data_IF_399815293762
#
_entry.id   IF_399815293762
#
_cell.length_a   1.000
_cell.length_b   1.000
_cell.length_c   1.000
_cell.angle_alpha   90.00
_cell.angle_beta   90.00
_cell.angle_gamma   90.00
#
_symmetry.space_group_name_H-M   'P 1'
#
loop_
_entity.id
_entity.type
_entity.pdbx_description
1 polymer ?
#
# COMPACT_ATOMS: atom_id res chain seq x y z
N UNK A 1 -7.70 -26.46 12.55
CA UNK A 1 -8.86 -25.12 12.46
C UNK A 1 -9.82 -24.83 13.14
N UNK A 2 -10.74 -25.99 13.49
CA UNK A 2 -11.84 -25.83 14.47
C UNK A 2 -11.65 -25.81 15.45
N UNK A 3 -10.66 -26.27 16.12
CA UNK A 3 -10.52 -26.16 17.71
C UNK A 3 -9.37 -24.99 17.95
N UNK A 4 -9.14 -23.66 17.34
CA UNK A 4 -7.74 -22.74 17.79
C UNK A 4 -8.57 -21.58 17.63
N UNK A 5 -9.71 -21.36 16.86
CA UNK A 5 -10.06 -20.14 16.39
C UNK A 5 -11.62 -20.07 16.44
N UNK A 6 -12.79 -20.45 16.72
CA UNK A 6 -14.05 -20.12 16.84
C UNK A 6 -14.66 -19.63 15.58
N UNK A 7 -14.56 -19.77 14.20
CA UNK A 7 -15.24 -19.40 13.24
C UNK A 7 -14.72 -20.31 11.94
N UNK A 8 -15.73 -20.82 11.39
CA UNK A 8 -16.09 -21.41 9.92
C UNK A 8 -15.78 -20.58 8.99
N UNK A 9 -14.49 -21.01 8.40
CA UNK A 9 -13.28 -20.46 6.85
C UNK A 9 -15.30 -20.41 6.04
N UNK A 10 -15.66 -19.33 5.72
CA UNK A 10 -16.35 -18.96 4.20
C UNK A 10 -16.32 -20.11 3.20
N UNK A 11 -17.16 -20.91 2.78
CA UNK A 11 -16.97 -22.23 1.68
C UNK A 11 -16.48 -21.43 0.59
N UNK A 12 -16.36 -20.12 -0.03
CA UNK A 12 -15.86 -19.55 -1.21
C UNK A 12 -14.29 -19.83 -0.64
N UNK A 13 -13.83 -18.99 0.80
CA UNK A 13 -12.34 -19.23 0.64
C UNK A 13 -11.57 -20.45 0.73
N UNK A 14 -12.60 -21.55 1.55
CA UNK A 14 -12.20 -22.82 1.18
C UNK A 14 -11.87 -23.41 -0.28
N UNK A 15 -12.67 -23.01 -0.88
CA UNK A 15 -12.61 -23.40 -2.69
C UNK A 15 -11.59 -22.56 -3.43
N UNK A 16 -11.43 -21.50 -3.09
CA UNK A 16 -10.52 -20.73 -3.51
C UNK A 16 -8.92 -21.23 -3.20
N UNK A 17 -9.00 -21.86 -1.84
CA UNK A 17 -7.53 -22.32 -1.17
C UNK A 17 -7.51 -23.82 -1.99
N UNK A 18 -8.25 -25.01 -1.67
CA UNK A 18 -8.51 -25.75 -2.80
C UNK A 18 -7.94 -25.97 -3.92
N UNK A 19 -8.36 -24.84 -4.63
CA UNK A 19 -7.95 -24.72 -6.64
C UNK A 19 -6.27 -24.49 -6.55
N UNK A 20 -5.97 -23.23 -5.56
CA UNK A 20 -4.95 -22.57 -5.93
C UNK A 20 -3.74 -23.70 -5.29
N UNK A 21 -4.21 -24.07 -4.33
CA UNK A 21 -2.90 -25.05 -3.16
C UNK A 21 -3.19 -26.28 -4.18
N UNK A 22 -3.92 -27.32 -4.77
CA UNK A 22 -3.85 -28.11 -5.85
C UNK A 22 -3.02 -27.87 -6.75
N UNK A 23 -2.72 -26.60 -7.63
CA UNK A 23 -2.10 -26.20 -8.53
C UNK A 23 -0.62 -26.28 -8.17
N UNK A 24 -0.07 -25.84 -7.04
CA UNK A 24 1.06 -25.93 -6.11
C UNK A 24 1.42 -27.07 -5.74
N UNK A 25 0.77 -28.07 -5.33
CA UNK A 25 0.80 -29.47 -5.06
C UNK A 25 1.31 -30.40 -6.23
N UNK A 26 0.52 -29.93 -7.46
CA UNK A 26 0.94 -30.24 -8.38
C UNK A 26 2.17 -29.80 -9.15
N UNK A 27 2.88 -28.91 -9.04
CA UNK A 27 3.74 -28.31 -9.26
C UNK A 27 5.35 -29.03 -8.77
N UNK A 28 4.37 -28.99 -7.50
CA UNK A 28 5.60 -29.43 -6.44
C UNK A 28 5.92 -31.21 -6.95
N UNK A 29 5.19 -31.67 -6.40
CA UNK A 29 5.13 -33.22 -6.34
C UNK A 29 5.96 -33.96 -7.77
N UNK A 30 5.86 -33.24 -9.09
CA UNK A 30 6.21 -33.37 -9.81
C UNK A 30 7.75 -32.33 -10.16
N UNK A 31 8.37 -32.42 -9.34
CA UNK A 31 9.63 -31.26 -9.39
C UNK A 31 10.79 -31.76 -8.68
N UNK A 32 11.78 -31.85 -8.67
CA UNK A 32 12.92 -32.41 -7.80
C UNK A 32 13.22 -31.53 -6.70
N UNK A 33 12.00 -30.56 -6.22
CA UNK A 33 12.73 -29.77 -4.63
C UNK A 33 12.56 -30.84 -4.19
N UNK A 34 13.70 -30.71 -3.09
CA UNK A 34 13.75 -31.98 -1.91
C UNK A 34 11.84 -31.98 -0.87
N UNK A 35 12.14 -33.35 -0.53
CA UNK A 35 11.35 -33.53 0.40
C UNK A 35 11.24 -32.37 2.23
N UNK A 36 12.82 -32.50 2.02
CA UNK A 36 13.17 -31.41 3.19
C UNK A 36 13.20 -30.16 2.85
N UNK A 37 13.11 -29.77 2.21
CA UNK A 37 12.50 -27.99 1.51
C UNK A 37 11.69 -27.42 2.24
N UNK A 38 11.39 -26.25 2.71
CA UNK A 38 10.44 -25.64 3.93
C UNK A 38 9.38 -25.01 2.95
N UNK A 39 8.25 -24.94 3.17
CA UNK A 39 6.59 -24.44 2.88
C UNK A 39 6.47 -24.15 3.51
N UNK A 40 5.93 -22.82 3.63
CA UNK A 40 4.69 -21.31 4.67
C UNK A 40 3.80 -21.38 3.39
N UNK A 41 2.60 -21.17 4.21
CA UNK A 41 1.55 -20.78 3.30
C UNK A 41 0.94 -19.91 4.32
N UNK A 42 0.24 -18.43 3.79
CA UNK A 42 -0.50 -17.30 4.53
C UNK A 42 0.59 -17.01 5.61
N UNK A 43 1.59 -16.61 4.54
CA UNK A 43 2.70 -15.78 5.75
C UNK A 43 2.48 -14.46 6.03
N UNK A 44 2.16 -13.96 6.95
CA UNK A 44 2.37 -12.23 7.72
C UNK A 44 3.41 -11.56 7.15
N UNK A 45 3.25 -10.47 6.19
CA UNK A 45 4.51 -9.92 6.36
C UNK A 45 4.83 -8.97 7.78
N UNK A 46 5.86 -9.25 8.23
CA UNK A 46 5.85 -8.50 9.63
C UNK A 46 5.92 -6.68 9.78
N UNK A 47 5.17 -6.14 10.66
CA UNK A 47 4.73 -4.52 10.83
C UNK A 47 3.79 -3.99 9.68
N UNK A 48 3.47 -5.36 9.27
CA UNK A 48 2.09 -4.73 8.09
C UNK A 48 0.98 -6.10 8.62
N UNK A 49 0.08 -5.35 7.58
CA UNK A 49 -1.35 -6.35 7.85
C UNK A 49 -1.57 -7.46 6.02
N UNK A 50 -0.24 -7.37 5.69
CA UNK A 50 -0.16 -8.23 4.50
C UNK A 50 0.45 -9.53 4.72
N UNK A 51 -0.05 -10.84 3.78
CA UNK A 51 0.32 -11.83 3.58
C UNK A 51 0.78 -12.31 1.97
N UNK A 52 1.94 -13.39 2.28
CA UNK A 52 2.37 -13.95 1.48
C UNK A 52 1.21 -15.41 1.12
N UNK A 53 1.23 -15.48 -0.19
CA UNK A 53 0.02 -16.81 -0.54
C UNK A 53 0.92 -18.46 0.07
N UNK A 54 2.28 -18.20 -0.41
CA UNK A 54 3.12 -19.23 -0.74
C UNK A 54 4.88 -18.73 -0.29
N UNK A 55 5.31 -19.36 0.58
CA UNK A 55 6.80 -19.82 0.40
C UNK A 55 7.39 -20.96 0.07
N UNK A 56 8.23 -21.25 -0.62
CA UNK A 56 9.14 -22.27 -0.44
C UNK A 56 10.42 -22.07 -0.22
N UNK A 57 10.77 -22.35 0.61
CA UNK A 57 12.48 -22.15 1.00
C UNK A 57 13.41 -23.58 0.61
N UNK A 58 14.71 -23.17 0.62
CA UNK A 58 15.82 -24.13 0.29
C UNK A 58 17.00 -23.72 0.60
N UNK A 59 18.09 -24.41 -0.25
CA UNK A 59 19.18 -24.10 -0.57
C UNK A 59 19.45 -23.68 -2.08
N UNK A 60 20.36 -23.12 -2.33
CA UNK A 60 20.57 -23.17 -3.85
C UNK A 60 22.02 -23.79 -4.14
N UNK A 61 22.62 -24.09 -5.10
CA UNK A 61 23.40 -25.33 -5.58
C UNK A 61 25.04 -25.07 -4.24
N UNK A 62 25.16 -23.68 -4.30
CA UNK A 62 26.12 -23.00 -3.20
C UNK A 62 26.21 -23.26 -1.32
N UNK A 63 25.13 -23.33 -1.09
CA UNK A 63 24.50 -23.37 -0.49
C UNK A 63 23.81 -22.11 0.66
N UNK A 64 23.53 -21.02 -0.45
CA UNK A 64 23.22 -20.51 0.03
C UNK A 64 20.85 -20.32 0.38
N UNK A 65 21.11 -20.00 1.52
CA UNK A 65 19.62 -20.00 1.65
C UNK A 65 18.74 -18.96 0.60
N UNK A 66 17.71 -19.87 0.24
CA UNK A 66 17.06 -18.98 -0.98
C UNK A 66 15.17 -20.17 -0.55
N UNK A 67 14.54 -18.43 -0.89
CA UNK A 67 13.20 -18.41 -0.49
C UNK A 67 12.36 -17.88 -2.06
N UNK A 68 11.18 -18.96 -2.56
CA UNK A 68 10.48 -18.33 -3.44
C UNK A 68 9.05 -17.61 -2.39
N UNK A 69 9.27 -16.53 -3.14
CA UNK A 69 8.19 -15.57 -2.53
C UNK A 69 6.89 -15.75 -3.64
N UNK A 70 5.45 -16.78 -3.74
CA UNK A 70 4.53 -16.99 -4.34
C UNK A 70 3.49 -16.35 -4.29
N UNK A 71 2.95 -15.26 -4.82
CA UNK A 71 1.65 -14.59 -4.91
C UNK A 71 0.56 -15.29 -5.97
N UNK A 72 -0.55 -15.85 -5.71
CA UNK A 72 -1.54 -16.35 -6.13
C UNK A 72 -2.91 -16.02 -6.78
N UNK A 73 -3.25 -15.72 -8.04
CA UNK A 73 -4.37 -15.22 -8.05
C UNK A 73 -5.04 -15.87 -9.03
N UNK A 74 -6.83 -15.64 -8.61
CA UNK A 74 -7.43 -16.77 -9.86
C UNK A 74 -8.33 -15.82 -10.64
N UNK A 75 -7.47 -14.96 -11.47
CA UNK A 75 -7.93 -14.14 -12.66
C UNK A 75 -8.00 -14.85 -13.53
N UNK A 76 -8.98 -14.03 -14.45
CA UNK A 76 -9.36 -15.21 -15.86
C UNK A 76 -8.88 -13.52 -16.55
N UNK A 77 -9.25 -12.64 -16.50
CA UNK A 77 -9.00 -11.44 -17.56
C UNK A 77 -8.35 -10.43 -16.65
N UNK A 78 -7.62 -9.16 -17.82
CA UNK A 78 -6.90 -8.68 -16.66
C UNK A 78 -6.92 -7.10 -18.02
N UNK A 79 -6.85 -6.00 -17.85
CA UNK A 79 -6.59 -4.99 -18.87
C UNK A 79 -5.77 -4.30 -18.32
N UNK A 80 -4.49 -3.48 -19.01
CA UNK A 80 -3.57 -2.35 -18.85
C UNK A 80 -4.05 -0.92 -18.46
N UNK A 81 -3.13 -0.49 -17.64
CA UNK A 81 -3.56 1.17 -17.24
C UNK A 81 -2.71 1.55 -17.65
N UNK A 82 -2.21 2.10 -18.68
CA UNK A 82 -1.18 2.90 -18.87
C UNK A 82 -0.77 4.57 -18.15
N UNK A 83 -1.79 5.03 -17.64
CA UNK A 83 -1.56 6.06 -16.82
C UNK A 83 -1.26 5.80 -15.40
N UNK A 84 -1.27 4.56 -14.92
CA UNK A 84 -1.09 4.39 -13.30
C UNK A 84 0.36 3.01 -13.25
N UNK A 85 1.36 3.40 -12.64
CA UNK A 85 1.88 2.47 -12.80
C UNK A 85 2.39 1.07 -12.12
N UNK A 86 2.46 -0.06 -12.44
CA UNK A 86 2.22 -0.82 -11.58
C UNK A 86 0.79 -1.29 -11.35
N UNK A 87 0.00 -0.88 -12.24
CA UNK A 87 -1.36 -1.02 -12.17
C UNK A 87 -2.42 -1.59 -13.13
N UNK A 88 -2.92 -2.66 -12.77
CA UNK A 88 -4.23 -3.27 -13.39
C UNK A 88 -5.09 -2.94 -13.47
N UNK A 89 -6.59 -3.92 -14.41
CA UNK A 89 -7.84 -3.84 -13.90
C UNK A 89 -8.47 -4.87 -14.16
N UNK A 90 -8.97 -6.07 -13.34
CA UNK A 90 -9.16 -7.05 -13.88
C UNK A 90 -10.60 -7.58 -12.51
N UNK A 91 -11.83 -8.23 -12.45
CA UNK A 91 -12.86 -8.85 -12.56
C UNK A 91 -12.43 -9.39 -10.67
N UNK A 92 -12.73 -9.12 -9.71
CA UNK A 92 -13.19 -9.36 -8.25
C UNK A 92 -14.52 -8.97 -8.08
N UNK A 93 -15.16 -10.24 -7.59
CA UNK A 93 -16.01 -10.58 -6.92
C UNK A 93 -17.19 -10.05 -7.35
N UNK A 94 -17.21 -10.16 -8.83
CA UNK A 94 -17.96 -9.85 -9.86
C UNK A 94 -17.99 -8.32 -10.24
N UNK A 95 -17.30 -7.73 -9.99
CA UNK A 95 -17.36 -6.55 -10.42
C UNK A 95 -15.69 -5.84 -10.87
N UNK A 96 -15.43 -5.17 -11.92
CA UNK A 96 -13.94 -4.72 -12.20
C UNK A 96 -13.46 -3.58 -11.00
N UNK A 97 -12.50 -3.82 -11.02
CA UNK A 97 -11.88 -2.76 -10.01
C UNK A 97 -10.08 -3.13 -10.44
N UNK A 98 -9.62 -2.11 -10.23
CA UNK A 98 -7.97 -1.31 -9.95
C UNK A 98 -7.30 -2.13 -8.94
N UNK A 99 -6.27 -3.02 -9.22
CA UNK A 99 -5.45 -3.85 -8.32
C UNK A 99 -4.12 -3.71 -8.25
N UNK A 100 -3.02 -3.50 -8.15
CA UNK A 100 -1.98 -3.75 -8.05
C UNK A 100 -1.52 -5.47 -8.90
N UNK A 101 -0.32 -5.01 -9.93
CA UNK A 101 0.11 -5.83 -10.99
C UNK A 101 0.20 -7.05 -10.07
N UNK A 102 0.23 -8.25 -10.59
CA UNK A 102 0.85 -9.44 -9.58
C UNK A 102 2.42 -9.71 -9.89
N UNK A 103 3.02 -9.31 -10.41
CA UNK A 103 4.26 -8.76 -10.63
C UNK A 103 4.62 -7.77 -9.44
N UNK A 104 4.36 -6.64 -9.87
CA UNK A 104 4.62 -5.53 -8.74
C UNK A 104 4.17 -6.22 -6.76
N UNK A 105 2.86 -7.15 -6.77
CA UNK A 105 2.80 -7.17 -5.73
C UNK A 105 3.67 -8.18 -5.04
N UNK A 106 4.33 -9.52 -5.38
CA UNK A 106 4.82 -10.41 -5.48
C UNK A 106 6.08 -9.64 -5.38
N UNK A 107 6.67 -8.98 -5.95
CA UNK A 107 7.98 -7.83 -5.56
C UNK A 107 8.01 -7.39 -4.22
N UNK A 108 6.65 -6.56 -4.13
CA UNK A 108 6.85 -4.93 -3.35
C UNK A 108 6.83 -6.43 -1.66
N UNK A 109 6.30 -7.53 -1.75
CA UNK A 109 6.24 -8.21 -0.37
C UNK A 109 7.80 -8.89 -0.40
N UNK A 110 8.22 -9.66 -1.31
CA UNK A 110 9.63 -9.90 -1.19
C UNK A 110 10.70 -8.80 -0.45
N UNK A 111 10.46 -7.36 -1.64
CA UNK A 111 11.19 -6.48 -0.72
C UNK A 111 10.90 -5.51 0.59
N UNK A 112 9.90 -5.96 1.24
CA UNK A 112 9.32 -5.94 2.58
C UNK A 112 10.27 -6.97 3.41
N UNK A 113 9.72 -8.36 3.03
CA UNK A 113 10.79 -9.07 3.78
C UNK A 113 12.03 -8.67 4.27
N UNK A 114 12.69 -8.28 2.95
CA UNK A 114 14.14 -7.93 2.72
C UNK A 114 14.27 -6.59 4.26
N UNK A 115 13.56 -5.81 3.74
CA UNK A 115 13.82 -4.58 4.12
C UNK A 115 13.61 -4.56 5.94
N UNK A 116 12.65 -5.59 6.31
CA UNK A 116 11.99 -5.72 7.72
C UNK A 116 13.37 -7.10 8.56
N UNK A 117 13.53 -7.71 7.82
CA UNK A 117 14.32 -8.99 8.61
C UNK A 117 15.62 -8.76 8.78
N UNK A 118 16.31 -8.34 9.35
CA UNK A 118 18.11 -8.30 9.42
C UNK A 118 18.44 -9.89 9.28
N UNK A 119 18.33 -10.69 9.70
CA UNK A 119 18.94 -12.28 9.27
C UNK A 119 18.87 -12.42 8.10
N UNK A 120 17.68 -12.08 7.25
CA UNK A 120 17.10 -12.39 5.43
C UNK A 120 18.73 -11.63 4.79
N UNK A 121 18.70 -10.30 5.72
CA UNK A 121 20.13 -9.29 4.89
C UNK A 121 20.92 -10.08 4.95
N UNK A 122 21.38 -9.72 6.50
CA UNK A 122 22.77 -10.31 6.98
C UNK A 122 23.66 -12.06 6.47
N UNK A 123 22.05 -12.63 6.67
CA UNK A 123 22.38 -14.07 6.28
C UNK A 123 22.24 -14.21 4.49
N UNK A 124 22.38 -12.55 3.69
CA UNK A 124 22.41 -12.72 2.07
C UNK A 124 20.87 -13.78 1.68
N UNK A 125 20.05 -13.69 2.24
CA UNK A 125 19.05 -15.04 1.49
C UNK A 125 18.33 -14.35 0.90
N UNK A 126 18.55 -15.63 -0.16
CA UNK A 126 18.26 -15.28 -1.85
C UNK A 126 16.65 -15.59 -1.80
N UNK A 127 15.93 -14.06 -1.68
CA UNK A 127 14.42 -13.89 -2.06
C UNK A 127 13.89 -13.82 -3.86
N UNK A 128 12.97 -15.03 -3.94
CA UNK A 128 13.01 -14.70 -5.41
C UNK A 128 11.01 -14.50 -5.44
N UNK A 129 10.40 -13.51 -5.75
CA UNK A 129 9.02 -13.39 -5.86
C UNK A 129 8.94 -14.09 -7.60
N UNK A 130 7.51 -14.05 -7.65
CA UNK A 130 7.13 -14.67 -8.97
C UNK A 130 5.25 -14.50 -8.32
N UNK A 131 4.48 -14.28 -9.61
CA UNK A 131 3.11 -14.35 -9.67
C UNK A 131 2.51 -15.59 -10.12
N UNK A 132 1.51 -16.13 -9.83
CA UNK A 132 0.67 -17.13 -10.47
C UNK A 132 -0.63 -17.08 -10.95
N UNK A 133 -0.99 -17.10 -11.65
CA UNK A 133 -2.53 -16.95 -12.33
C UNK A 133 -3.13 -18.18 -12.86
N UNK A 134 -3.93 -19.00 -11.99
CA UNK A 134 -4.12 -20.29 -11.98
C UNK A 134 -5.14 -20.64 -13.12
N UNK A 135 -6.76 -19.15 -13.27
CA UNK A 135 -7.53 -19.61 -14.56
C UNK A 135 -6.76 -18.37 -15.52
N UNK A 136 -6.03 -18.00 -15.38
CA UNK A 136 -5.47 -17.10 -17.17
C UNK A 136 -4.73 -17.60 -17.95
N UNK A 137 -5.32 -17.55 -19.04
CA UNK A 137 -5.06 -18.31 -20.72
C UNK A 137 -3.85 -17.25 -20.87
N UNK A 138 -3.07 -17.97 -22.11
CA UNK A 138 -2.61 -17.51 -22.78
C UNK A 138 -3.23 -16.81 -24.11
N UNK A 139 -3.17 -15.35 -23.89
CA UNK A 139 -3.81 -14.26 -24.84
C UNK A 139 -3.09 -14.01 -25.91
N UNK A 140 -3.00 -13.88 -27.39
CA UNK A 140 -2.17 -12.48 -28.27
C UNK A 140 -1.79 -11.17 -27.81
N UNK A 141 -1.24 -10.76 -27.75
CA UNK A 141 -1.32 -9.38 -27.12
C UNK A 141 -1.59 -9.19 -25.89
N UNK A 142 -0.82 -10.07 -24.90
CA UNK A 142 -1.49 -10.21 -22.93
C UNK A 142 -1.16 -8.66 -22.43
N UNK A 143 -2.12 -7.85 -21.65
CA UNK A 143 -2.35 -7.08 -21.78
C UNK A 143 -1.70 -7.20 -19.88
N UNK A 144 -1.60 -8.49 -19.08
CA UNK A 144 -0.41 -8.80 -18.29
C UNK A 144 1.08 -8.47 -18.58
N UNK A 145 1.19 -9.36 -19.54
CA UNK A 145 2.85 -8.72 -20.18
C UNK A 145 2.70 -7.12 -21.03
N UNK A 146 2.27 -6.28 -21.06
CA UNK A 146 2.62 -5.21 -21.75
C UNK A 146 3.75 -4.53 -20.83
N UNK A 147 4.62 -4.14 -22.22
CA UNK A 147 6.09 -3.44 -21.95
C UNK A 147 5.75 -2.18 -20.50
N UNK A 148 4.70 -1.81 -20.25
CA UNK A 148 4.60 -0.70 -19.46
C UNK A 148 5.33 -1.24 -17.63
N UNK A 149 4.77 -2.76 -18.01
CA UNK A 149 5.20 -3.59 -16.31
C UNK A 149 6.54 -4.46 -16.57
N UNK A 150 7.72 -3.56 -17.79
CA UNK A 150 8.33 -4.33 -17.84
C UNK A 150 9.77 -4.16 -16.68
N UNK A 151 9.40 -3.75 -15.60
CA UNK A 151 10.52 -3.07 -14.45
C UNK A 151 9.66 -4.67 -13.42
N UNK A 152 8.56 -4.60 -13.52
CA UNK A 152 7.81 -5.52 -12.26
C UNK A 152 7.86 -7.33 -12.91
N UNK A 153 8.13 -7.12 -14.51
CA UNK A 153 7.91 -8.78 -14.41
C UNK A 153 9.37 -8.61 -14.87
N UNK A 154 10.76 -8.34 -15.01
CA UNK A 154 11.60 -8.89 -14.74
C UNK A 154 12.09 -9.31 -13.23
N UNK A 155 11.49 -8.20 -12.18
CA UNK A 155 11.98 -8.62 -11.02
C UNK A 155 11.02 -9.58 -10.30
N UNK A 156 9.78 -9.82 -10.91
CA UNK A 156 8.79 -10.78 -10.27
C UNK A 156 8.17 -11.68 -11.34
N UNK A 157 8.40 -12.88 -11.61
CA UNK A 157 8.06 -13.28 -13.24
C UNK A 157 7.07 -14.08 -13.34
N UNK A 158 5.47 -14.11 -14.30
CA UNK A 158 4.27 -14.65 -13.99
C UNK A 158 4.56 -15.86 -14.29
N UNK A 159 3.48 -16.96 -14.30
CA UNK A 159 3.34 -17.97 -14.70
C UNK A 159 1.66 -18.00 -14.70
N UNK A 160 1.20 -18.21 -16.12
CA UNK A 160 -0.20 -18.54 -16.18
C UNK A 160 -0.68 -20.11 -15.86
N UNK A 161 -1.97 -20.11 -16.29
CA UNK A 161 -2.83 -21.45 -16.31
C UNK A 161 -1.97 -22.87 -16.26
N UNK A 162 -1.23 -22.61 -17.65
CA UNK A 162 -0.57 -23.39 -18.67
C UNK A 162 0.88 -23.39 -17.81
N UNK A 163 1.29 -22.84 -17.49
CA UNK A 163 2.87 -22.41 -17.48
C UNK A 163 3.68 -23.22 -16.04
N UNK A 164 2.54 -24.78 -15.88
CA UNK A 164 3.72 -25.60 -14.77
C UNK A 164 4.75 -25.67 -15.23
N UNK A 165 5.38 -26.75 -16.03
CA UNK A 165 6.46 -26.53 -16.26
C UNK A 165 7.89 -25.53 -15.85
N UNK A 166 7.36 -23.94 -16.30
CA UNK A 166 8.41 -23.40 -16.25
C UNK A 166 8.20 -22.85 -14.70
N UNK A 167 7.20 -22.57 -13.95
CA UNK A 167 7.01 -22.59 -12.37
C UNK A 167 7.79 -23.32 -12.02
N UNK A 168 8.06 -24.64 -12.05
CA UNK A 168 8.36 -25.98 -11.97
C UNK A 168 10.22 -25.31 -12.00
N UNK A 169 9.98 -25.15 -13.38
CA UNK A 169 11.92 -24.91 -13.46
C UNK A 169 12.59 -24.16 -12.90
N UNK A 170 11.38 -22.80 -12.90
CA UNK A 170 11.63 -21.58 -11.80
C UNK A 170 12.52 -21.84 -10.06
N UNK A 171 11.42 -23.08 -9.73
CA UNK A 171 11.59 -23.29 -8.18
C UNK A 171 12.55 -24.05 -8.46
N UNK A 172 12.90 -24.65 -8.98
CA UNK A 172 14.10 -25.99 -9.13
C UNK A 172 15.26 -25.20 -9.07
N UNK A 173 15.66 -23.99 -10.00
CA UNK A 173 16.48 -22.96 -10.14
C UNK A 173 16.92 -22.28 -9.35
N UNK A 174 16.33 -22.45 -7.96
CA UNK A 174 16.39 -21.39 -7.04
C UNK A 174 16.80 -22.39 -5.61
N UNK A 175 15.73 -23.77 -5.85
CA UNK A 175 15.55 -24.32 -4.79
C UNK A 175 16.04 -26.03 -5.19
N UNK A 176 17.67 -26.02 -4.90
CA UNK A 176 18.52 -27.65 -5.31
C UNK A 176 18.57 -28.31 -4.13
N UNK A 177 18.74 -28.27 -2.59
CA UNK A 177 18.90 -28.49 -2.10
C UNK A 177 17.98 -28.46 -0.30
N UNK A 178 17.47 -29.20 0.19
CA UNK A 178 16.28 -28.76 1.51
C UNK A 178 16.81 -28.22 2.21
N UNK A 179 16.06 -27.22 2.94
CA UNK A 179 16.80 -26.54 4.40
C UNK A 179 16.31 -26.85 5.82
N UNK A 180 15.81 -28.02 5.81
CA UNK A 180 14.89 -28.25 7.30
C UNK A 180 14.40 -27.41 7.89
N UNK A 181 13.45 -26.09 6.78
CA UNK A 181 12.97 -25.06 7.43
C UNK A 181 13.54 -23.83 8.23
N UNK A 182 14.98 -24.12 7.88
CA UNK A 182 16.08 -22.94 8.11
C UNK A 182 15.61 -21.51 7.80
N UNK A 183 15.58 -21.24 6.73
CA UNK A 183 15.28 -20.39 6.07
C UNK A 183 13.66 -19.69 6.51
N UNK A 184 12.98 -20.69 6.57
CA UNK A 184 11.92 -20.06 6.77
C UNK A 184 11.70 -19.39 8.79
N UNK A 185 12.76 -20.43 9.24
CA UNK A 185 12.42 -19.51 10.43
C UNK A 185 13.57 -18.42 10.58
N UNK A 186 14.53 -18.07 9.70
CA UNK A 186 15.21 -16.90 9.28
C UNK A 186 14.00 -16.17 8.92
N UNK A 187 13.23 -16.06 8.55
CA UNK A 187 12.13 -15.16 7.64
C UNK A 187 11.27 -14.92 9.17
N UNK A 188 10.77 -15.92 9.60
CA UNK A 188 9.90 -15.91 10.93
C UNK A 188 10.30 -15.56 12.02
N UNK A 189 11.55 -16.01 12.64
CA UNK A 189 11.94 -15.54 13.59
C UNK A 189 12.90 -15.23 13.57
N UNK A 190 13.41 -14.27 12.59
CA UNK A 190 14.98 -13.50 12.66
C UNK A 190 14.90 -11.84 13.06
N UNK A 191 15.99 -11.70 13.47
CA UNK A 191 15.55 -10.04 13.92
C UNK A 191 15.45 -9.15 13.24
N UNK A 192 14.16 -8.91 13.23
CA UNK A 192 13.27 -7.31 12.90
C UNK A 192 14.18 -6.38 13.40
N UNK A 193 14.42 -5.75 11.67
CA UNK A 193 14.86 -4.77 11.60
C UNK A 193 13.71 -3.78 12.14
N UNK A 194 13.37 -2.24 12.70
CA UNK A 194 12.93 -1.01 13.07
C UNK A 194 12.90 -0.57 11.33
N UNK A 195 11.23 -0.38 11.27
CA UNK A 195 11.56 0.09 9.13
C UNK A 195 12.21 1.51 9.71
N UNK A 196 12.63 2.16 8.54
CA UNK A 196 13.38 3.19 8.00
C UNK A 196 12.00 4.06 8.71
N UNK A 197 12.54 5.17 9.57
CA UNK A 197 11.75 6.76 10.13
C UNK A 197 11.27 7.91 8.92
N UNK A 198 9.96 7.68 8.13
CA UNK A 198 9.46 8.17 7.62
C UNK A 198 10.69 9.65 7.33
N UNK A 199 10.50 10.67 9.06
CA UNK A 199 11.63 11.25 8.81
C UNK A 199 13.49 11.46 8.60
N UNK A 200 13.57 10.25 8.27
CA UNK A 200 15.00 9.86 8.11
C UNK A 200 14.98 10.12 6.49
N UNK A 201 14.11 8.71 5.76
CA UNK A 201 14.10 9.55 4.48
C UNK A 201 13.66 10.16 3.28
N UNK A 202 12.72 11.14 4.37
CA UNK A 202 12.04 12.12 3.64
C UNK A 202 13.35 12.82 2.76
N UNK A 203 14.14 13.30 3.05
CA UNK A 203 15.53 13.83 2.69
C UNK A 203 15.80 13.38 1.03
N UNK A 204 15.87 11.77 1.60
CA UNK A 204 16.40 11.04 0.33
C UNK A 204 14.79 11.02 -1.11
N UNK A 205 13.92 10.83 -0.67
CA UNK A 205 12.48 10.90 -1.26
C UNK A 205 12.84 12.60 -1.83
N UNK A 206 12.65 13.15 -1.18
CA UNK A 206 13.12 14.13 -2.21
C UNK A 206 13.89 14.80 -3.40
N UNK A 207 14.81 13.36 -2.87
CA UNK A 207 15.95 13.53 -4.02
C UNK A 207 15.35 12.78 -5.34
N UNK A 208 14.77 12.18 -5.54
CA UNK A 208 13.68 11.25 -6.34
C UNK A 208 14.43 9.60 -5.92
N UNK A 209 14.96 9.45 -4.41
CA UNK A 209 15.12 8.20 -4.24
C UNK A 209 14.11 6.78 -3.92
N UNK A 210 13.28 6.09 -4.34
CA UNK A 210 12.43 4.96 -3.66
C UNK A 210 12.82 4.57 -2.37
N UNK A 211 12.47 4.98 -1.46
CA UNK A 211 13.01 4.36 -0.03
C UNK A 211 11.76 3.89 0.82
N UNK A 212 10.57 4.01 0.57
CA UNK A 212 9.28 3.10 0.76
C UNK A 212 8.14 2.24 -0.66
N UNK A 213 8.29 1.16 0.18
CA UNK A 213 7.44 0.31 -0.86
C UNK A 213 6.10 0.25 -0.84
N UNK A 214 4.85 0.65 -1.61
CA UNK A 214 4.09 0.54 -0.84
C UNK A 214 3.46 -0.67 -1.32
N UNK A 215 2.77 -1.03 -0.47
CA UNK A 215 1.81 -2.76 -0.53
C UNK A 215 -0.15 -2.20 -0.93
N UNK A 216 -0.21 -3.15 -1.93
CA UNK A 216 -1.30 -3.45 -2.69
C UNK A 216 -2.24 -1.74 -2.91
N UNK A 217 -3.45 -1.55 -1.43
CA UNK A 217 -4.18 -0.60 -1.74
C UNK A 217 -3.35 0.75 -1.48
N UNK A 218 -2.31 0.74 -1.26
CA UNK A 218 -1.61 1.99 -0.67
C UNK A 218 -0.90 2.24 -2.48
N UNK A 219 -0.68 1.17 -3.08
CA UNK A 219 -0.26 1.29 -4.47
C UNK A 219 -1.38 2.20 -5.46
N UNK A 220 -2.68 1.33 -5.22
CA UNK A 220 -3.90 2.03 -5.81
C UNK A 220 -4.16 2.92 -5.73
N UNK A 221 -4.17 3.26 -4.24
CA UNK A 221 -4.62 5.04 -3.97
C UNK A 221 -3.42 5.35 -4.52
N UNK A 222 -2.56 5.48 -4.45
CA UNK A 222 -1.37 6.27 -4.77
C UNK A 222 -1.30 6.85 -6.00
N UNK A 223 -1.14 5.64 -6.61
CA UNK A 223 -1.31 6.16 -8.27
C UNK A 223 -2.48 6.63 -8.94
N UNK A 224 -3.89 6.33 -7.93
CA UNK A 224 -5.16 7.37 -8.18
C UNK A 224 -4.99 8.45 -8.04
N UNK A 225 -4.14 8.95 -7.16
CA UNK A 225 -4.01 10.36 -6.14
C UNK A 225 -2.99 11.02 -7.46
N UNK A 226 -1.94 10.25 -8.09
CA UNK A 226 -0.94 10.82 -8.40
C UNK A 226 -1.51 11.43 -10.29
N UNK A 227 -2.69 9.87 -10.40
CA UNK A 227 -3.15 10.32 -11.98
C UNK A 227 -3.88 11.43 -11.69
N UNK A 228 -4.74 11.93 -10.95
CA UNK A 228 -5.37 13.14 -11.01
C UNK A 228 -5.02 14.28 -10.77
N UNK A 229 -3.85 14.10 -9.49
CA UNK A 229 -2.57 15.49 -9.49
C UNK A 229 -2.44 15.75 -10.94
N UNK A 230 -1.92 14.95 -11.86
CA UNK A 230 -1.71 14.80 -13.47
C UNK A 230 -2.80 15.41 -14.28
N UNK A 231 -3.70 14.96 -14.29
CA UNK A 231 -4.89 15.85 -14.73
C UNK A 231 -5.37 16.99 -14.46
N UNK A 232 -4.72 16.97 -12.96
CA UNK A 232 -5.04 19.08 -12.76
C UNK A 232 -4.05 19.77 -13.23
N UNK A 233 -3.04 19.19 -13.43
CA UNK A 233 -1.76 19.67 -13.93
C UNK A 233 -2.09 19.80 -15.37
N UNK A 234 -3.19 19.32 -16.13
CA UNK A 234 -3.51 19.47 -17.68
C UNK A 234 -4.42 20.47 -17.45
N UNK A 235 -5.02 20.70 -16.38
CA UNK A 235 -6.33 22.18 -16.93
C UNK A 235 -7.49 21.03 -16.55
N UNK A 236 -7.57 20.02 -15.89
CA UNK A 236 -8.39 19.21 -15.32
C UNK A 236 -9.55 19.96 -14.46
N UNK A 237 -10.55 19.95 -14.14
CA UNK A 237 -11.76 20.11 -13.53
C UNK A 237 -10.86 19.94 -11.99
N UNK A 238 -11.70 20.37 -10.83
CA UNK A 238 -11.13 20.77 -9.55
C UNK A 238 -11.87 19.47 -8.75
N UNK A 239 -11.39 18.67 -8.40
CA UNK A 239 -11.89 17.50 -7.64
C UNK A 239 -11.23 17.33 -6.00
N UNK A 240 -12.30 16.30 -5.28
CA UNK A 240 -12.19 15.82 -4.08
C UNK A 240 -11.51 14.38 -3.97
N UNK A 241 -10.56 14.27 -2.99
CA UNK A 241 -10.47 12.26 -2.93
C UNK A 241 -10.34 12.29 -1.48
N UNK A 242 -11.12 11.19 -0.81
CA UNK A 242 -11.11 10.73 0.40
C UNK A 242 -10.49 9.72 0.46
N UNK A 243 -9.73 9.73 1.66
CA UNK A 243 -8.90 8.04 1.82
C UNK A 243 -9.02 8.03 3.30
N UNK A 244 -10.11 7.34 3.07
CA UNK A 244 -10.59 6.38 4.39
C UNK A 244 -9.32 5.32 4.78
N UNK A 245 -9.24 5.08 6.22
CA UNK A 245 -8.11 4.08 6.64
C UNK A 245 -7.98 4.09 7.85
N UNK A 246 -8.10 3.17 8.50
CA UNK A 246 -7.95 3.05 10.05
C UNK A 246 -6.77 3.05 10.72
N UNK A 247 -6.46 3.48 12.33
CA UNK A 247 -4.82 3.43 12.40
C UNK A 247 -3.85 2.89 12.00
N UNK A 248 -2.45 3.02 11.68
CA UNK A 248 -1.44 1.97 11.18
C UNK A 248 -1.61 1.10 9.66
N UNK A 249 -2.61 2.43 8.96
CA UNK A 249 -2.88 1.58 7.59
C UNK A 249 -1.73 2.57 6.51
N UNK A 250 -0.89 3.30 7.12
CA UNK A 250 0.07 3.78 6.24
C UNK A 250 -0.36 5.40 5.49
N UNK A 251 -1.47 6.03 6.19
CA UNK A 251 -1.90 7.53 5.73
C UNK A 251 -0.88 8.37 5.63
N UNK A 252 -0.02 8.40 6.41
CA UNK A 252 0.78 9.54 6.73
C UNK A 252 2.00 9.47 5.82
N UNK A 253 2.64 8.27 5.43
CA UNK A 253 3.40 7.34 4.66
C UNK A 253 2.81 7.72 2.83
N UNK A 254 1.42 7.63 3.05
CA UNK A 254 1.28 7.67 1.94
C UNK A 254 1.10 9.55 1.40
N UNK A 255 0.64 9.98 2.24
CA UNK A 255 0.57 11.51 1.92
C UNK A 255 1.68 12.63 2.04
N UNK A 256 3.15 11.59 2.39
CA UNK A 256 4.23 12.22 2.38
C UNK A 256 5.48 11.77 1.17
N UNK A 257 4.40 10.91 0.74
CA UNK A 257 5.49 9.89 -0.56
C UNK A 257 4.64 11.01 -1.60
N UNK A 258 3.27 10.77 -1.35
CA UNK A 258 2.82 11.76 -2.81
C UNK A 258 3.04 13.05 -2.82
N UNK A 259 3.33 13.83 -1.44
CA UNK A 259 4.07 15.01 -1.56
C UNK A 259 5.69 15.14 -2.33
N UNK A 260 6.30 14.28 -2.01
CA UNK A 260 7.86 14.21 -2.57
C UNK A 260 7.56 14.24 -4.16
N UNK A 261 6.86 13.31 -4.46
CA UNK A 261 6.55 12.98 -6.20
C UNK A 261 5.69 14.48 -6.61
N UNK A 262 4.93 14.62 -6.39
CA UNK A 262 4.45 15.86 -7.03
C UNK A 262 5.23 17.03 -6.85
N UNK A 263 6.01 17.43 -6.05
CA UNK A 263 7.25 18.33 -5.91
C UNK A 263 7.99 17.93 -7.20
N UNK A 264 8.29 16.77 -7.15
CA UNK A 264 9.19 16.57 -8.47
C UNK A 264 8.76 16.66 -9.73
N UNK A 265 7.42 16.45 -9.96
CA UNK A 265 6.79 16.65 -10.63
C UNK A 265 6.46 18.17 -11.10
N UNK A 266 7.24 19.06 -10.07
CA UNK A 266 6.32 20.52 -10.36
C UNK A 266 5.56 21.20 -10.20
N UNK A 267 4.60 20.41 -9.50
CA UNK A 267 3.40 20.93 -9.61
C UNK A 267 2.98 21.49 -7.65
N UNK A 268 3.00 22.44 -7.43
CA UNK A 268 2.66 23.39 -6.25
C UNK A 268 1.53 22.10 -5.37
N UNK A 269 2.17 22.15 -4.32
CA UNK A 269 2.07 20.81 -3.12
C UNK A 269 1.83 21.22 -1.74
N UNK A 270 1.00 21.27 -0.76
CA UNK A 270 1.40 21.21 0.30
C UNK A 270 0.81 20.03 0.83
N UNK A 271 1.48 19.43 2.20
CA UNK A 271 0.89 18.42 3.51
C UNK A 271 0.65 19.58 4.52
N UNK A 272 -0.95 19.40 4.91
CA UNK A 272 -1.47 19.74 6.33
C UNK A 272 -2.05 18.77 7.16
N UNK A 273 -0.93 19.33 8.18
CA UNK A 273 -1.90 18.56 9.33
C UNK A 273 -1.79 19.42 10.92
N UNK A 274 -3.00 19.65 11.59
CA UNK A 274 -3.16 20.10 12.74
C UNK A 274 -2.03 20.45 13.03
N UNK A 275 -1.82 18.90 13.83
CA UNK A 275 -0.62 18.63 15.10
C UNK A 275 1.15 19.41 14.45
N UNK A 276 1.27 19.80 14.75
CA UNK A 276 2.61 20.68 14.74
C UNK A 276 3.55 19.93 15.01
N UNK A 277 4.05 19.01 15.63
CA UNK A 277 4.81 17.83 16.21
C UNK A 277 5.83 17.48 15.05
N UNK A 278 4.64 16.70 13.94
CA UNK A 278 5.10 15.99 13.09
C UNK A 278 5.90 17.02 12.17
N UNK A 279 4.89 18.35 11.48
CA UNK A 279 5.22 19.34 10.61
C UNK A 279 6.93 20.01 11.26
N UNK A 280 6.99 20.16 12.06
CA UNK A 280 8.10 20.75 13.28
C UNK A 280 9.47 19.71 12.59
N UNK A 281 9.05 18.11 12.84
CA UNK A 281 10.08 17.25 12.74
C UNK A 281 10.54 17.43 11.08
N UNK A 282 9.65 17.01 10.34
CA UNK A 282 9.96 17.31 8.29
C UNK A 282 10.68 18.09 8.16
N UNK A 283 10.09 19.69 8.98
CA UNK A 283 10.62 21.01 8.31
C UNK A 283 12.35 20.38 8.90
N UNK A 284 12.64 20.11 10.41
CA UNK A 284 13.79 19.87 10.65
C UNK A 284 14.89 19.31 9.74
N UNK A 285 14.36 17.90 9.65
CA UNK A 285 14.56 17.18 8.83
C UNK A 285 15.45 16.91 7.10
N UNK A 286 14.43 18.37 6.46
CA UNK A 286 14.71 18.77 5.34
C UNK A 286 15.74 20.05 5.56
N UNK A 287 15.74 20.74 6.37
CA UNK A 287 16.61 21.73 6.52
C UNK A 287 18.00 20.69 6.16
N UNK A 288 18.88 21.53 5.08
CA UNK A 288 19.90 21.52 4.17
C UNK A 288 19.64 20.95 3.20
N UNK A 289 18.61 20.72 2.76
CA UNK A 289 18.48 19.35 1.37
C UNK A 289 17.63 20.29 0.36
N UNK A 290 16.91 21.47 1.37
CA UNK A 290 16.18 22.79 0.71
C UNK A 290 16.26 24.34 0.97
N UNK A 291 16.00 24.80 0.42
CA UNK A 291 15.65 26.57 1.13
C UNK A 291 14.86 26.27 2.45
N UNK A 292 15.54 26.65 3.33
CA UNK A 292 14.39 26.70 3.98
C UNK A 292 13.13 27.73 4.17
N UNK A 293 12.80 28.30 2.99
CA UNK A 293 11.42 29.40 2.64
C UNK A 293 11.06 28.51 1.85
N UNK A 294 11.35 27.38 0.91
CA UNK A 294 10.83 25.91 0.79
C UNK A 294 10.00 25.57 1.19
N UNK A 295 10.71 24.98 2.35
CA UNK A 295 10.26 23.83 3.47
C UNK A 295 9.63 24.49 4.24
N UNK A 296 9.71 25.85 4.36
CA UNK A 296 8.34 25.82 5.51
C UNK A 296 6.71 26.43 4.67
N UNK A 297 7.04 26.53 3.18
CA UNK A 297 5.74 26.23 2.92
C UNK A 297 4.67 25.04 2.40
N UNK A 298 5.84 23.87 2.46
CA UNK A 298 5.25 23.05 2.49
C UNK A 298 4.41 21.92 3.54
N UNK A 299 5.36 22.92 4.44
CA UNK A 299 3.91 21.83 5.57
C UNK A 299 3.49 23.04 6.17
N UNK A 300 2.22 22.94 6.37
CA UNK A 300 0.77 24.00 7.03
C UNK A 300 0.26 23.37 7.58
N UNK A 301 -0.46 24.87 8.31
CA UNK A 301 -1.69 23.92 9.72
C UNK A 301 -2.51 24.81 8.67
N UNK A 302 -4.19 23.99 9.13
CA UNK A 302 -5.43 24.53 8.33
C UNK A 302 -5.60 26.27 8.54
N UNK A 303 -5.21 26.93 9.57
CA UNK A 303 -5.37 27.45 10.64
C UNK A 303 -5.10 29.15 9.23
N UNK A 304 -4.89 29.01 8.36
CA UNK A 304 -4.01 29.88 7.14
C UNK A 304 -5.05 30.11 5.91
N UNK A 305 -5.81 29.14 5.91
CA UNK A 305 -6.30 28.64 4.36
C UNK A 305 -7.46 29.94 4.16
N UNK A 306 -7.76 29.91 4.88
CA UNK A 306 -8.78 31.78 5.30
C UNK A 306 -8.52 32.77 3.88
N UNK A 307 -6.92 32.48 3.93
CA UNK A 307 -6.38 33.91 3.50
C UNK A 307 -5.79 33.20 2.35
N UNK A 308 -5.57 32.31 1.33
CA UNK A 308 -5.48 31.76 0.19
C UNK A 308 -6.58 31.76 -0.91
N UNK A 309 -6.23 32.59 -1.93
CA UNK A 309 -6.98 32.77 -3.20
C UNK A 309 -6.89 31.57 -3.68
N UNK A 310 -8.56 31.23 -4.21
CA UNK A 310 -9.13 30.37 -4.79
C UNK A 310 -8.12 29.80 -6.12
N UNK A 311 -7.90 28.28 -5.79
CA UNK A 311 -7.17 27.03 -7.17
C UNK A 311 -6.04 27.92 -7.04
N UNK A 312 -5.25 28.40 -5.70
CA UNK A 312 -3.33 29.08 -5.84
C UNK A 312 -2.65 27.54 -5.75
N UNK A 313 -3.23 26.73 -5.04
CA UNK A 313 -2.40 25.55 -5.08
C UNK A 313 -2.53 24.02 -6.22
N UNK A 314 -2.09 23.05 -6.50
CA UNK A 314 -2.25 22.71 -7.68
C UNK A 314 -3.26 21.09 -6.44
N UNK A 315 -2.31 20.87 -5.75
CA UNK A 315 -2.99 20.06 -4.95
C UNK A 315 -2.32 20.12 -3.23
N UNK A 316 -3.66 19.80 -2.53
CA UNK A 316 -2.91 19.73 -1.36
C UNK A 316 -3.52 18.05 -0.72
N UNK A 317 -2.72 18.01 0.68
CA UNK A 317 -2.88 16.59 1.10
C UNK A 317 -3.16 16.88 2.52
N UNK A 318 -4.05 16.65 2.98
CA UNK A 318 -4.68 16.61 4.58
C UNK A 318 -4.64 15.43 5.07
N UNK A 319 -3.63 15.80 6.12
CA UNK A 319 -3.56 14.05 7.00
C UNK A 319 -4.06 14.77 8.40
N UNK A 320 -5.14 13.73 9.14
CA UNK A 320 -5.33 13.93 10.08
C UNK A 320 -6.61 14.76 9.98
N UNK A 321 -6.94 14.51 8.76
CA UNK A 321 -8.50 15.08 8.69
C UNK A 321 -9.85 15.48 9.48
N UNK A 322 -9.73 14.55 9.76
CA UNK A 322 -10.53 14.31 11.31
C UNK A 322 -10.60 15.02 12.32
N UNK A 323 -9.38 15.97 12.52
CA UNK A 323 -9.33 16.87 13.31
C UNK A 323 -9.40 18.16 12.76
N UNK A 324 -10.03 18.64 11.83
CA UNK A 324 -10.45 19.69 11.08
C UNK A 324 -11.18 20.35 11.86
N UNK A 325 -11.61 21.79 12.05
CA UNK A 325 -12.09 22.18 12.38
C UNK A 325 -13.33 23.52 11.51
N UNK A 326 -14.23 23.95 12.25
CA UNK A 326 -15.60 24.75 11.78
C UNK A 326 -14.67 25.80 11.72
N UNK A 327 -14.17 26.67 12.88
CA UNK A 327 -13.29 28.17 12.79
C UNK A 327 -12.21 27.30 12.69
N UNK A 328 -11.37 28.50 12.01
CA UNK A 328 -9.56 28.95 11.98
C UNK A 328 -9.49 29.88 12.79
N UNK A 329 -8.00 29.93 13.35
CA UNK A 329 -7.83 30.60 14.41
C UNK A 329 -7.58 29.75 15.87
N UNK A 330 -6.92 30.73 16.97
CA UNK A 330 -6.69 29.99 18.16
C UNK A 330 -8.17 29.89 19.07
N UNK A 331 -8.94 31.06 19.27
CA UNK A 331 -10.27 31.75 19.53
C UNK A 331 -11.05 31.02 18.66
N UNK A 332 -11.07 30.24 17.64
CA UNK A 332 -12.11 29.93 16.66
C UNK A 332 -12.80 31.18 15.94
N UNK A 333 -12.33 32.45 15.71
CA UNK A 333 -13.39 33.58 15.08
C UNK A 333 -12.90 33.74 13.66
N UNK A 334 -11.76 33.38 12.88
CA UNK A 334 -11.36 33.58 12.05
C UNK A 334 -11.93 32.17 11.24
N UNK A 335 -11.88 32.58 9.39
CA UNK A 335 -12.55 32.01 8.34
C UNK A 335 -14.20 31.03 8.53
N UNK A 336 -14.15 30.42 7.99
CA UNK A 336 -15.94 29.93 7.92
C UNK A 336 -15.87 28.71 8.02
N UNK A 337 -15.15 27.69 7.48
CA UNK A 337 -14.94 26.00 7.11
C UNK A 337 -13.57 25.61 7.33
N UNK A 338 -12.95 24.84 7.59
CA UNK A 338 -11.26 24.45 7.30
C UNK A 338 -11.58 23.83 6.32
N UNK A 339 -12.28 22.63 5.84
CA UNK A 339 -12.56 21.82 5.04
C UNK A 339 -12.51 22.39 3.61
N UNK A 340 -14.09 23.81 3.80
CA UNK A 340 -13.97 24.33 2.83
C UNK A 340 -13.26 25.19 1.86
N UNK A 341 -11.71 25.62 3.13
CA UNK A 341 -11.32 26.96 2.76
C UNK A 341 -9.89 26.61 2.15
N UNK A 342 -9.04 24.73 2.64
CA UNK A 342 -9.07 24.04 2.06
C UNK A 342 -9.31 23.83 0.62
N UNK A 343 -9.98 23.44 0.76
CA UNK A 343 -11.33 23.19 -1.25
C UNK A 343 -10.53 24.19 -1.71
N UNK A 344 -11.11 25.50 -1.41
CA UNK A 344 -11.29 26.54 -2.09
C UNK A 344 -9.62 26.98 -2.73
N UNK A 345 -9.11 26.57 -1.62
CA UNK A 345 -7.40 26.93 -2.25
C UNK A 345 -6.91 26.17 -3.04
N UNK A 346 -7.57 24.84 -3.04
CA UNK A 346 -6.93 23.95 -3.91
C UNK A 346 -7.47 23.12 -5.39
N UNK A 347 -6.62 22.97 -6.40
CA UNK A 347 -7.34 22.14 -7.79
C UNK A 347 -7.74 20.67 -7.34
N UNK A 348 -6.64 19.81 -6.16
CA UNK A 348 -7.08 19.13 -5.60
C UNK A 348 -7.07 19.00 -4.27
N UNK A 349 -7.88 18.35 -3.28
CA UNK A 349 -7.48 18.08 -2.19
C UNK A 349 -7.77 16.90 -1.83
N UNK A 350 -6.75 15.89 -0.78
CA UNK A 350 -6.94 15.14 -0.52
C UNK A 350 -7.03 15.32 0.90
N UNK A 351 -8.10 14.43 1.74
CA UNK A 351 -8.20 14.07 2.63
C UNK A 351 -7.91 13.15 3.25
N UNK A 352 -6.68 12.85 4.03
CA UNK A 352 -6.78 11.63 4.51
C UNK A 352 -7.02 11.53 6.19
N UNK A 353 -8.39 10.50 6.06
CA UNK A 353 -9.23 10.37 6.93
C UNK A 353 -9.84 9.01 7.94
N UNK A 354 -9.76 9.23 9.45
CA UNK A 354 -10.62 8.22 10.21
C UNK A 354 -11.22 8.78 10.85
N UNK A 355 -13.09 8.21 10.56
CA UNK A 355 -13.90 8.82 11.40
C UNK A 355 -13.99 8.13 12.60
N UNK A 356 -13.22 7.07 13.47
CA UNK A 356 -13.54 6.64 13.86
C UNK A 356 -12.32 7.60 15.49
N UNK A 357 -11.72 8.08 15.10
CA UNK A 357 -10.10 9.14 15.81
C UNK A 357 -11.03 10.41 15.95
N UNK A 358 -11.95 11.27 15.83
CA UNK A 358 -12.50 12.23 16.98
C UNK A 358 -12.53 12.43 17.92
N UNK A 359 -11.05 13.43 18.23
CA UNK A 359 -11.00 13.15 19.80
C UNK A 359 -11.67 14.35 20.46
N UNK A 360 -12.28 15.52 19.94
CA UNK A 360 -12.24 16.77 20.06
C UNK A 360 -13.68 16.72 20.10
N UNK A 361 -15.27 17.68 20.92
CA UNK A 361 -15.81 17.90 20.37
C UNK A 361 -16.25 19.45 19.23
N UNK A 362 -14.97 19.52 18.93
CA UNK A 362 -14.78 21.03 17.97
C UNK A 362 -13.92 20.28 16.70
N UNK A 363 -13.96 19.22 16.56
CA UNK A 363 -13.63 18.13 15.44
C UNK A 363 -14.83 18.23 14.65
N UNK A 364 -14.53 19.05 13.28
CA UNK A 364 -15.86 18.67 12.31
C UNK A 364 -15.23 17.55 11.75
N UNK A 365 -14.20 17.32 10.94
CA UNK A 365 -13.30 16.51 10.11
C UNK A 365 -14.53 14.93 10.49
N UNK A 366 -15.31 14.86 9.26
CA UNK A 366 -15.79 13.37 8.92
C UNK A 366 -15.99 13.60 7.61
N UNK A 367 -15.96 11.75 6.64
CA UNK A 367 -16.43 11.44 5.27
C UNK A 367 -17.82 12.26 5.18
N UNK A 368 -18.59 12.80 5.65
CA UNK A 368 -19.48 13.34 5.41
C UNK A 368 -19.56 14.72 5.57
N UNK A 369 -18.80 15.34 6.37
CA UNK A 369 -18.87 17.16 6.60
C UNK A 369 -17.99 16.73 5.45
N UNK A 370 -16.69 16.84 4.52
CA UNK A 370 -16.06 16.93 3.63
C UNK A 370 -16.89 16.13 2.23
N UNK A 371 -17.62 15.69 2.03
CA UNK A 371 -18.59 15.57 0.64
C UNK A 371 -19.64 16.46 1.07
N UNK A 372 -20.04 16.61 1.66
CA UNK A 372 -21.07 17.69 2.16
C UNK A 372 -20.63 19.35 1.91
N UNK A 373 -18.98 20.15 2.27
CA UNK A 373 -18.59 20.77 1.59
C UNK A 373 -18.82 20.93 0.50
N UNK A 374 -17.86 19.34 -0.54
CA UNK A 374 -17.94 19.36 -1.60
C UNK A 374 -18.83 19.74 -2.51
N UNK A 375 -20.33 19.08 -2.09
CA UNK A 375 -21.56 19.29 -3.00
C UNK A 375 -21.79 20.68 -3.00
N UNK A 376 -21.32 21.76 -2.04
CA UNK A 376 -21.65 22.95 -1.66
C UNK A 376 -21.21 23.94 -2.95
N UNK A 377 -19.86 23.59 -2.88
CA UNK A 377 -18.86 23.93 -3.95
C UNK A 377 -18.75 23.73 -5.22
N UNK A 378 -19.86 22.27 -5.51
CA UNK A 378 -20.31 21.63 -6.80
C UNK A 378 -18.81 20.93 -7.75
N UNK A 379 -18.23 20.42 -6.35
CA UNK A 379 -16.78 19.53 -6.56
C UNK A 379 -16.87 18.21 -6.49
N UNK A 380 -16.73 17.39 -7.45
CA UNK A 380 -16.55 16.42 -7.54
C UNK A 380 -16.19 15.38 -6.50
N UNK A 381 -15.94 13.93 -5.37
CA UNK A 381 -16.04 13.63 -4.92
C UNK A 381 -15.21 11.87 -5.08
N UNK A 382 -14.22 12.05 -5.01
CA UNK A 382 -13.63 10.42 -5.29
C UNK A 382 -13.35 9.28 -3.44
N UNK A 383 -13.62 8.67 -2.85
CA UNK A 383 -13.99 7.93 -1.45
C UNK A 383 -12.75 7.07 -2.37
N UNK A 384 -11.59 6.71 -1.69
CA UNK A 384 -10.15 5.38 -1.56
C UNK A 384 -10.66 4.70 -0.41
N UNK A 385 -10.37 3.62 0.04
CA UNK A 385 -9.95 3.11 1.36
C UNK A 385 -8.74 2.07 0.79
N UNK A 386 -8.15 2.19 2.26
CA UNK A 386 -6.78 1.38 2.36
C UNK A 386 -7.06 0.45 3.58
N UNK A 387 -6.75 -0.86 3.16
CA UNK A 387 -7.60 -1.87 3.78
C UNK A 387 -6.93 -1.50 4.68
N UNK A 388 -7.42 -2.03 6.33
CA UNK A 388 -6.95 -2.14 7.63
C UNK A 388 -7.46 -3.49 7.75
N UNK A 389 -6.22 -4.42 7.91
CA UNK A 389 -6.95 -5.72 8.44
C UNK A 389 -6.00 -6.08 9.24
N UNK A 390 -6.78 -5.83 10.70
CA UNK A 390 -6.50 -6.08 11.77
C UNK A 390 -6.99 -7.41 11.73
N UNK A 391 -5.97 -8.42 10.71
CA UNK A 391 -6.25 -9.99 11.30
C UNK A 391 -5.08 -10.01 11.90
N UNK A 392 -5.52 -9.38 13.34
CA UNK A 392 -4.61 -9.98 14.33
C UNK A 392 -4.86 -11.62 14.44
N UNK A 393 -3.50 -12.49 14.57
CA UNK A 393 -2.78 -13.29 14.48
C UNK A 393 -4.16 -14.15 16.00
N UNK A 394 -4.99 -14.17 15.52
CA UNK A 394 -6.03 -15.08 16.52
C UNK A 394 -7.01 -13.50 18.19
N UNK A 395 -7.11 -12.44 17.29
CA UNK A 395 -7.27 -11.39 18.08
C UNK A 395 -8.90 -10.87 17.67
N UNK A 396 -9.28 -11.00 16.48
CA UNK A 396 -10.49 -11.36 15.70
C UNK A 396 -11.57 -11.32 17.15
N UNK A 397 -11.39 -12.07 18.19
CA UNK A 397 -12.57 -12.18 19.28
C UNK A 397 -11.96 -10.95 20.06
N UNK A 398 -10.65 -10.50 20.25
CA UNK A 398 -10.96 -9.66 21.25
C UNK A 398 -11.05 -8.40 20.72
N UNK A 399 -10.80 -7.67 19.56
CA UNK A 399 -11.40 -6.29 18.49
C UNK A 399 -13.31 -6.64 18.71
N UNK A 400 -13.69 -7.23 17.94
CA UNK A 400 -14.88 -7.82 18.61
C UNK A 400 -15.21 -7.94 19.60
N UNK A 401 -14.94 -8.60 20.80
CA UNK A 401 -15.24 -8.14 22.26
C UNK A 401 -15.25 -6.80 22.54
N UNK A 402 -13.95 -6.00 22.13
CA UNK A 402 -13.99 -4.72 22.59
C UNK A 402 -14.69 -2.99 21.75
N UNK A 403 -15.63 -3.85 20.80
CA UNK A 403 -16.25 -3.05 19.92
C UNK A 403 -17.55 -3.44 20.74
N UNK A 404 -18.34 -4.86 20.81
CA UNK A 404 -19.38 -5.24 21.78
C UNK A 404 -19.32 -4.48 23.10
N UNK A 405 -18.11 -4.36 23.90
CA UNK A 405 -18.40 -4.23 24.75
C UNK A 405 -18.25 -2.38 25.05
N UNK A 406 -18.06 -1.42 23.81
CA UNK A 406 -17.28 -0.52 24.39
C UNK A 406 -18.94 0.46 23.06
N UNK A 407 -19.89 -0.40 22.58
CA UNK A 407 -20.97 -0.08 21.50
C UNK A 407 -20.57 0.56 20.33
N UNK A 408 -19.56 0.40 20.00
CA UNK A 408 -18.83 1.41 18.78
C UNK A 408 -18.65 0.27 17.46
#
# INVERSE_FOLDING_TARGET
>A
MRQRFGRTTPESEMRAWNNSLIRMESVLSHSTVPDTAGIAIEYNIPYTSKRVDMIVSGKTSDDRNSAIIIELKQWSEVEAVEDKDGIVKTVLNGTLHETAHPSYQAWSYAAAIMDFNADVQDGNVLLKPCACLHNYNEIENDPLLDHIYDEYLERAPIFRKHDNRKLTDFIEKYIRKGDDLETIFMIDSGRLRPSKSLQDVLASMMKGNEEFILLDSQKVVYETILDAARKIEKGGKKSVIIVEGGPGTGKTVLAVNLLCTIINESMSAMYVSKNAAPRNVYKKKLKGSMRSTSVNQLFKGPDQFHQYENGILDVTLVDEAHRLREKSGMFGNLGENQIKEIMEASKLSVFFIDDDQRVTLKDIGSVDEIKKQAKKLGVHTTTLKLDSQFRCSGSDGYLAWLDNILEI
#
